data_IF_418771652277
#
_entry.id   IF_418771652277
#
_cell.length_a   1.000
_cell.length_b   1.000
_cell.length_c   1.000
_cell.angle_alpha   90.00
_cell.angle_beta   90.00
_cell.angle_gamma   90.00
#
_symmetry.space_group_name_H-M   'P 1'
#
loop_
_entity.id
_entity.type
_entity.pdbx_description
1 polymer ?
#
# COMPACT_ATOMS: atom_id res chain seq x y z
N UNK A 1 32.40 4.30 -6.79
CA UNK A 1 31.50 2.87 -6.47
C UNK A 1 30.41 3.56 -6.78
N UNK A 2 29.40 3.59 -7.27
CA UNK A 2 27.50 3.51 -7.38
C UNK A 2 26.94 2.19 -6.88
N UNK A 3 26.29 2.71 -5.49
CA UNK A 3 25.24 1.70 -5.02
C UNK A 3 25.18 1.97 -3.59
N UNK A 4 23.79 3.30 -3.58
CA UNK A 4 23.08 3.20 -2.49
C UNK A 4 22.32 4.18 -2.91
N UNK A 5 21.38 4.93 -4.08
CA UNK A 5 20.20 5.72 -4.30
C UNK A 5 19.35 4.66 -3.73
N UNK A 6 19.38 4.52 -2.34
CA UNK A 6 18.15 4.36 -1.77
C UNK A 6 16.81 5.17 -2.08
N UNK A 7 16.28 5.27 -3.11
CA UNK A 7 15.01 5.63 -3.48
C UNK A 7 13.99 5.82 -2.07
N UNK A 8 14.99 6.91 -1.88
CA UNK A 8 13.76 7.95 -1.12
C UNK A 8 12.21 7.36 -1.54
N UNK A 9 11.34 6.43 -1.04
CA UNK A 9 10.10 6.30 -1.79
C UNK A 9 9.54 7.54 -1.06
N UNK A 10 8.83 8.77 -1.87
CA UNK A 10 8.55 9.79 -1.19
C UNK A 10 7.46 9.22 -0.39
N UNK A 11 7.33 9.84 1.18
CA UNK A 11 6.42 9.44 1.81
C UNK A 11 5.25 10.42 1.52
N UNK A 12 4.36 10.28 0.03
CA UNK A 12 3.26 10.55 0.10
C UNK A 12 2.16 10.14 0.88
N UNK A 13 2.43 9.97 1.84
CA UNK A 13 1.14 9.81 2.79
C UNK A 13 0.83 11.17 3.43
N UNK A 14 0.74 12.53 2.36
CA UNK A 14 0.03 13.94 2.80
C UNK A 14 -1.32 13.14 2.73
N UNK A 15 -1.92 12.94 3.89
CA UNK A 15 -3.73 13.20 3.77
C UNK A 15 -4.21 12.75 3.23
N UNK A 16 -4.24 11.08 2.58
CA UNK A 16 -4.92 10.63 1.86
C UNK A 16 -6.08 10.32 2.52
N UNK A 17 -7.48 10.77 2.04
CA UNK A 17 -9.14 10.40 2.68
C UNK A 17 -8.94 8.82 2.72
N UNK A 18 -9.60 8.01 3.56
CA UNK A 18 -10.29 6.88 3.51
C UNK A 18 -10.48 6.39 2.42
N UNK A 19 -11.59 7.04 1.71
CA UNK A 19 -11.78 7.26 -0.03
C UNK A 19 -10.61 6.70 -1.15
N UNK A 20 -9.25 7.66 -0.55
CA UNK A 20 -8.20 7.31 -1.80
C UNK A 20 -7.20 6.23 -1.26
N UNK A 21 -7.19 5.94 0.22
CA UNK A 21 -6.81 4.44 0.43
C UNK A 21 -7.37 3.61 -0.25
N UNK A 22 -8.65 3.51 -0.13
CA UNK A 22 -9.76 2.45 -0.52
C UNK A 22 -9.43 2.10 -2.12
N UNK A 23 -9.57 3.31 -2.67
CA UNK A 23 -9.53 3.58 -4.30
C UNK A 23 -7.71 2.69 -4.76
N UNK A 24 -6.63 3.39 -3.62
CA UNK A 24 -5.09 2.83 -4.25
C UNK A 24 -4.96 1.39 -3.47
N UNK A 25 -6.01 0.47 -2.59
CA UNK A 25 -6.39 -0.64 -1.87
C UNK A 25 -6.78 -1.31 -3.46
N UNK A 26 -7.64 -0.93 -4.16
CA UNK A 26 -8.50 -1.92 -4.97
C UNK A 26 -7.63 -1.69 -6.45
N UNK A 27 -6.28 -0.74 -6.49
CA UNK A 27 -5.50 -0.71 -7.80
C UNK A 27 -4.60 -1.75 -7.45
N UNK A 28 -4.30 -1.90 -6.13
CA UNK A 28 -3.13 -3.13 -5.43
C UNK A 28 -3.83 -4.54 -5.98
N UNK A 29 -5.19 -4.62 -5.56
CA UNK A 29 -5.49 -5.73 -5.61
C UNK A 29 -5.57 -6.25 -6.94
N UNK A 30 -6.28 -5.39 -7.64
CA UNK A 30 -6.36 -5.61 -9.52
C UNK A 30 -4.76 -6.04 -9.69
N UNK A 31 -3.68 -5.26 -9.60
CA UNK A 31 -2.15 -5.27 -9.86
C UNK A 31 -1.82 -7.43 -9.36
N UNK A 32 -2.14 -7.19 -7.72
CA UNK A 32 -1.84 -8.36 -7.20
C UNK A 32 -2.48 -9.40 -8.19
N UNK A 33 -3.94 -9.00 -8.53
CA UNK A 33 -4.66 -10.44 -9.01
C UNK A 33 -4.11 -10.48 -10.70
N UNK A 34 -3.45 -9.64 -11.20
CA UNK A 34 -3.12 -9.53 -12.81
C UNK A 34 -1.85 -10.35 -12.35
N UNK A 35 -0.61 -10.46 -10.95
CA UNK A 35 0.47 -11.42 -11.20
C UNK A 35 -0.24 -12.69 -10.96
N UNK A 36 -0.90 -12.73 -9.48
CA UNK A 36 -1.58 -14.03 -9.61
C UNK A 36 -2.07 -15.23 -11.07
N UNK A 37 -2.40 -14.24 -11.35
CA UNK A 37 -3.44 -14.68 -13.22
C UNK A 37 -2.17 -15.57 -13.99
N UNK A 38 -1.07 -15.04 -13.63
CA UNK A 38 0.30 -16.02 -14.60
C UNK A 38 0.19 -17.04 -13.65
N UNK A 39 0.18 -18.13 -14.08
CA UNK A 39 0.75 -19.77 -13.43
C UNK A 39 2.30 -19.96 -13.19
N UNK A 40 3.15 -18.59 -13.46
CA UNK A 40 4.28 -18.65 -13.87
C UNK A 40 4.97 -17.39 -13.27
N UNK A 41 4.68 -16.72 -11.73
CA UNK A 41 5.69 -15.45 -11.12
C UNK A 41 6.75 -15.48 -11.18
N UNK A 42 7.82 -15.22 -12.22
CA UNK A 42 9.49 -14.83 -12.08
C UNK A 42 9.50 -14.34 -11.04
N UNK A 43 10.79 -14.58 -10.57
CA UNK A 43 11.27 -13.85 -9.21
C UNK A 43 11.35 -12.23 -9.15
N UNK A 44 11.05 -11.69 -10.03
CA UNK A 44 10.72 -9.95 -9.72
C UNK A 44 9.14 -9.93 -9.27
N UNK A 45 8.48 -11.01 -10.06
CA UNK A 45 6.71 -10.63 -9.71
C UNK A 45 6.72 -11.47 -8.29
N UNK A 46 7.12 -12.25 -7.91
CA UNK A 46 7.16 -13.12 -6.71
C UNK A 46 7.56 -11.75 -5.26
N UNK A 47 8.91 -10.87 -5.99
CA UNK A 47 9.01 -9.44 -5.11
C UNK A 47 7.88 -8.65 -5.35
N UNK A 48 7.00 -8.23 -6.00
CA UNK A 48 6.28 -7.79 -6.61
C UNK A 48 4.80 -7.73 -5.26
N UNK A 49 4.59 -9.07 -5.60
CA UNK A 49 3.54 -9.51 -4.51
C UNK A 49 3.83 -9.27 -3.28
N UNK A 50 5.20 -9.43 -2.66
CA UNK A 50 5.40 -9.20 -1.39
C UNK A 50 4.94 -8.09 -0.91
N UNK A 51 5.58 -6.71 -1.52
CA UNK A 51 5.90 -5.63 -2.03
C UNK A 51 4.28 -4.77 -1.79
N UNK A 52 3.48 -5.74 -2.95
CA UNK A 52 2.20 -4.96 -2.82
C UNK A 52 1.00 -5.45 -1.30
N UNK A 53 1.50 -6.83 -0.64
CA UNK A 53 1.23 -7.32 0.31
C UNK A 53 1.71 -5.96 1.65
N UNK A 54 2.83 -5.80 1.38
CA UNK A 54 2.84 -4.85 2.52
C UNK A 54 2.48 -3.86 2.32
N UNK A 55 2.24 -2.71 0.99
CA UNK A 55 1.84 -1.49 0.66
C UNK A 55 0.08 -1.73 1.18
N UNK A 56 -0.36 -2.94 0.91
CA UNK A 56 -2.01 -3.09 1.59
C UNK A 56 -1.98 -3.45 2.66
N UNK A 57 -0.97 -4.26 3.85
CA UNK A 57 -1.05 -3.57 5.51
C UNK A 57 -0.93 -2.35 5.44
N UNK A 58 -0.14 -1.38 5.27
CA UNK A 58 0.30 -0.43 5.60
C UNK A 58 -0.87 0.81 5.29
N UNK A 59 -1.36 0.57 4.26
CA UNK A 59 -2.77 0.68 3.72
C UNK A 59 -3.69 1.07 5.28
N UNK A 60 -3.96 -0.28 5.41
CA UNK A 60 -5.02 -0.88 6.40
C UNK A 60 -4.73 0.42 7.55
N UNK A 61 -3.25 0.11 8.08
CA UNK A 61 -2.70 0.17 9.18
C UNK A 61 -3.13 2.36 9.24
N UNK A 62 -3.08 2.91 8.02
CA UNK A 62 -3.13 4.36 8.03
C UNK A 62 -4.81 4.50 8.17
N UNK A 63 -5.38 3.65 7.20
CA UNK A 63 -6.84 3.45 7.45
C UNK A 63 -7.53 3.61 9.02
N UNK A 64 -6.82 2.57 9.51
CA UNK A 64 -7.30 2.27 10.90
C UNK A 64 -7.14 3.52 11.38
N UNK A 65 -5.58 3.97 12.06
CA UNK A 65 -4.87 4.96 12.24
C UNK A 65 -5.80 6.47 11.99
N UNK A 66 -6.34 6.57 10.89
CA UNK A 66 -7.07 7.89 10.45
C UNK A 66 -8.68 7.49 11.39
N UNK A 67 -9.24 6.04 11.25
CA UNK A 67 -10.62 5.91 11.80
C UNK A 67 -10.47 6.19 13.34
N UNK A 68 -9.61 5.92 14.32
CA UNK A 68 -9.81 6.18 15.60
C UNK A 68 -9.17 7.53 16.12
N UNK A 69 -8.72 8.37 15.04
CA UNK A 69 -8.48 9.46 15.39
C UNK A 69 -9.69 10.93 15.15
N UNK A 70 -10.16 9.96 14.01
CA UNK A 70 -12.12 10.23 13.67
C UNK A 70 -12.96 10.14 14.62
N UNK A 71 -12.99 9.04 15.43
CA UNK A 71 -13.78 8.00 16.61
C UNK A 71 -13.39 9.22 17.60
N UNK A 72 -12.17 9.49 18.13
CA UNK A 72 -11.31 9.83 18.92
C UNK A 72 -12.25 11.60 18.81
N UNK A 73 -11.90 12.30 17.88
CA UNK A 73 -12.69 13.39 17.71
C UNK A 73 -14.36 13.81 17.86
N UNK A 74 -14.80 12.78 17.14
CA UNK A 74 -16.09 12.73 17.27
C UNK A 74 -16.94 12.44 18.97
N UNK A 75 -15.66 12.63 19.95
CA UNK A 75 -16.76 12.08 21.51
C UNK A 75 -15.93 13.43 22.11
N UNK A 76 -15.52 14.69 21.82
CA UNK A 76 -15.23 16.01 22.58
C UNK A 76 -16.16 16.94 22.26
#
# INVERSE_FOLDING_TARGET
MQTAKYTELPNVTQHLSIQQLEQEHSLYDRRLDTLRSKLFLTEPEKLEEIRLKKLKLSLKDEMERLRRMEASDSQH
#
